data_IF_012003149480
#
_entry.id   IF_012003149480
#
_cell.length_a   1.000
_cell.length_b   1.000
_cell.length_c   1.000
_cell.angle_alpha   90.00
_cell.angle_beta   90.00
_cell.angle_gamma   90.00
#
_symmetry.space_group_name_H-M   'P 1'
#
loop_
_entity.id
_entity.type
_entity.pdbx_description
1 polymer ?
#
# COMPACT_ATOMS: atom_id res chain seq x y z
N UNK A 1 -13.12 -9.22 -18.15
CA UNK A 1 -14.06 -8.87 -17.02
C UNK A 1 -13.36 -9.15 -15.62
N UNK A 2 -12.94 -8.22 -15.20
CA UNK A 2 -12.45 -8.24 -13.71
C UNK A 2 -13.07 -8.74 -13.03
N UNK A 3 -11.48 -9.45 -11.96
CA UNK A 3 -12.12 -10.56 -11.00
C UNK A 3 -13.24 -9.59 -9.70
N UNK A 4 -13.37 -8.64 -9.61
CA UNK A 4 -14.09 -7.80 -8.58
C UNK A 4 -15.15 -7.30 -9.03
N UNK A 5 -14.81 -7.81 -10.45
CA UNK A 5 -15.94 -6.30 -11.57
C UNK A 5 -17.62 -6.39 -11.20
N UNK A 6 -18.12 -7.46 -10.17
CA UNK A 6 -19.64 -7.40 -9.59
C UNK A 6 -20.24 -6.74 -8.41
N UNK A 7 -18.84 -6.59 -7.91
CA UNK A 7 -18.54 -6.55 -5.99
C UNK A 7 -18.57 -4.61 -6.51
N UNK A 8 -19.23 -3.56 -7.06
CA UNK A 8 -19.34 -2.62 -6.94
C UNK A 8 -20.21 -1.64 -6.23
N UNK A 9 -20.46 -2.55 -4.70
CA UNK A 9 -20.62 -1.97 -3.37
C UNK A 9 -19.68 -1.92 -2.28
N UNK A 10 -18.73 -2.94 -2.54
CA UNK A 10 -17.42 -3.38 -1.77
C UNK A 10 -17.26 -1.94 -1.48
N UNK A 11 -16.98 -1.81 0.04
CA UNK A 11 -16.60 -0.63 0.88
C UNK A 11 -15.07 -1.16 1.85
N UNK A 12 -15.00 -2.46 1.87
CA UNK A 12 -13.79 -2.79 2.46
C UNK A 12 -13.05 -4.38 1.78
N UNK A 13 -11.81 -4.13 1.41
CA UNK A 13 -11.32 -5.32 0.84
C UNK A 13 -9.92 -5.51 1.33
N UNK A 14 -10.08 -6.68 2.11
CA UNK A 14 -9.05 -7.37 2.85
C UNK A 14 -8.14 -8.72 2.01
N UNK A 15 -6.94 -8.25 2.04
CA UNK A 15 -6.23 -9.31 1.05
C UNK A 15 -4.87 -8.70 1.92
N UNK A 16 -4.42 -8.97 3.37
CA UNK A 16 -3.31 -8.89 3.90
C UNK A 16 -2.81 -10.82 4.10
N UNK A 17 -1.39 -10.69 4.45
CA UNK A 17 -1.06 -12.12 4.43
C UNK A 17 -1.15 -13.30 3.95
N UNK A 18 -1.06 -12.62 2.66
CA UNK A 18 -0.94 -14.05 1.06
C UNK A 18 0.12 -14.14 0.77
N UNK A 19 -0.02 -14.73 -0.92
CA UNK A 19 1.47 -14.88 -1.18
C UNK A 19 1.12 -14.14 -2.74
N UNK A 20 0.63 -13.10 -2.47
CA UNK A 20 -0.15 -12.28 -3.83
C UNK A 20 1.64 -11.21 -4.93
N UNK A 21 1.55 -12.17 -5.85
CA UNK A 21 2.77 -11.89 -6.35
C UNK A 21 2.76 -10.54 -7.67
N UNK A 22 1.29 -10.42 -8.14
CA UNK A 22 0.60 -9.24 -8.88
C UNK A 22 -0.49 -9.08 -8.89
N UNK A 23 -0.99 -7.87 -8.86
CA UNK A 23 -2.34 -7.71 -9.15
C UNK A 23 -2.63 -7.63 -10.36
N UNK A 24 -3.81 -8.09 -11.06
CA UNK A 24 -3.86 -8.53 -12.42
C UNK A 24 -4.83 -6.47 -12.60
N UNK A 25 -4.27 -6.55 -14.58
CA UNK A 25 -5.04 -5.39 -14.63
C UNK A 25 -5.90 -5.22 -14.64
N UNK A 26 -7.06 -4.01 -13.68
CA UNK A 26 -8.19 -3.10 -13.76
C UNK A 26 -8.72 -4.40 -12.37
N UNK A 27 -7.97 -4.81 -11.66
CA UNK A 27 -8.56 -5.56 -10.80
C UNK A 27 -9.80 -4.55 -9.84
N UNK A 28 -9.43 -3.17 -9.53
CA UNK A 28 -10.09 -2.57 -8.64
C UNK A 28 -10.79 -1.72 -9.61
N UNK A 29 -10.93 -1.20 -11.06
CA UNK A 29 -11.33 -0.36 -12.07
C UNK A 29 -12.92 -0.17 -11.68
N UNK A 30 -13.84 -1.00 -10.75
CA UNK A 30 -15.24 -0.86 -10.63
C UNK A 30 -15.52 -0.90 -9.30
N UNK A 31 -14.58 -0.69 -8.69
CA UNK A 31 -14.87 -0.65 -6.93
C UNK A 31 -14.79 0.97 -6.83
N UNK A 32 -15.74 2.01 -7.22
CA UNK A 32 -15.64 3.49 -7.16
C UNK A 32 -15.79 3.70 -5.57
N UNK A 33 -16.70 3.16 -5.01
CA UNK A 33 -17.07 2.79 -3.30
C UNK A 33 -16.01 2.26 -2.44
N UNK A 34 -14.83 1.40 -2.46
CA UNK A 34 -14.16 1.12 -1.75
C UNK A 34 -13.34 1.96 -0.52
N UNK A 35 -13.67 2.38 0.40
CA UNK A 35 -13.01 3.17 1.30
C UNK A 35 -11.93 2.27 2.19
N UNK A 36 -11.66 1.14 2.54
CA UNK A 36 -10.91 0.37 3.13
C UNK A 36 -9.91 -0.92 1.91
N UNK A 37 -8.69 -0.41 1.83
CA UNK A 37 -8.22 -1.41 0.80
C UNK A 37 -6.48 -1.49 1.42
N UNK A 38 -6.62 -3.30 1.78
CA UNK A 38 -5.72 -3.92 2.35
C UNK A 38 -5.13 -4.52 1.58
N UNK A 39 -3.16 -4.48 1.35
CA UNK A 39 -2.69 -5.43 0.39
C UNK A 39 -1.19 -5.56 1.19
N UNK A 40 -1.31 -5.49 2.47
CA UNK A 40 -0.07 -5.46 3.18
C UNK A 40 0.48 -6.90 3.46
N UNK A 41 1.64 -7.47 3.77
CA UNK A 41 1.85 -8.85 3.92
C UNK A 41 1.75 -9.66 2.34
N UNK A 42 2.18 -9.15 1.41
CA UNK A 42 2.36 -10.04 0.42
C UNK A 42 3.70 -10.09 -0.40
N UNK A 43 3.52 -10.42 -1.56
CA UNK A 43 5.05 -10.68 -2.37
C UNK A 43 4.91 -10.02 -3.64
N UNK A 44 4.28 -8.74 -3.67
CA UNK A 44 3.80 -7.55 -4.54
C UNK A 44 5.21 -6.89 -4.70
N UNK A 45 5.66 -6.71 -5.37
CA UNK A 45 7.07 -6.02 -6.60
C UNK A 45 6.59 -4.75 -7.09
N UNK A 46 5.24 -4.49 -7.75
CA UNK A 46 4.90 -3.54 -8.32
C UNK A 46 3.25 -3.69 -8.16
N UNK A 47 2.66 -1.94 -8.66
CA UNK A 47 1.01 -2.39 -9.40
C UNK A 47 0.64 -1.79 -10.83
N UNK A 48 0.40 -2.75 -11.52
CA UNK A 48 -0.05 -2.02 -12.53
C UNK A 48 -0.21 -0.71 -12.82
N UNK A 49 -0.01 0.33 -14.05
CA UNK A 49 -0.32 1.61 -14.32
C UNK A 49 -1.79 1.69 -14.02
N UNK A 50 -2.34 2.75 -12.98
CA UNK A 50 -3.76 2.73 -12.68
C UNK A 50 -4.57 2.25 -11.96
N UNK A 51 -3.82 1.41 -11.45
CA UNK A 51 -5.05 0.70 -10.57
C UNK A 51 -5.80 1.13 -9.51
N UNK A 52 -5.36 1.81 -9.28
CA UNK A 52 -5.81 2.87 -8.54
C UNK A 52 -6.82 4.28 -8.59
N UNK A 53 -6.82 4.69 -9.82
CA UNK A 53 -7.02 5.70 -10.23
C UNK A 53 -8.69 5.93 -10.34
N UNK A 54 -9.49 4.66 -9.94
CA UNK A 54 -10.52 4.81 -10.10
C UNK A 54 -11.21 4.90 -8.73
N UNK A 55 -10.39 4.51 -7.75
CA UNK A 55 -10.76 4.36 -6.10
C UNK A 55 -11.30 5.71 -4.89
N UNK A 56 -12.26 6.68 -5.70
CA UNK A 56 -12.16 7.72 -5.54
C UNK A 56 -13.17 8.26 -4.32
N UNK A 57 -13.36 6.87 -3.44
CA UNK A 57 -14.19 6.77 -2.30
C UNK A 57 -12.90 6.20 -1.09
N UNK A 58 -11.70 5.75 -1.37
CA UNK A 58 -10.35 5.35 -1.10
C UNK A 58 -9.86 6.36 0.35
N UNK A 59 -9.99 5.79 2.03
CA UNK A 59 -9.35 7.15 2.37
C UNK A 59 -8.32 5.76 3.21
N UNK A 60 -8.64 4.73 3.36
CA UNK A 60 -7.37 3.87 3.80
C UNK A 60 -6.48 2.80 3.00
N UNK A 61 -5.42 2.92 2.56
CA UNK A 61 -4.95 1.76 1.68
C UNK A 61 -3.42 1.33 2.48
N UNK A 62 -3.23 0.02 2.78
CA UNK A 62 -2.15 -0.52 3.40
C UNK A 62 -1.40 -1.41 2.35
N UNK A 63 -0.24 -1.01 2.19
CA UNK A 63 0.48 -1.56 0.98
C UNK A 63 2.02 -1.77 1.58
N UNK A 64 2.25 -1.86 2.90
CA UNK A 64 3.66 -2.23 4.08
C UNK A 64 3.63 -3.72 4.02
N UNK A 65 5.24 -4.54 4.42
CA UNK A 65 5.67 -5.46 3.95
C UNK A 65 4.97 -6.17 2.66
N UNK A 66 5.76 -6.17 1.66
CA UNK A 66 5.94 -6.30 0.18
C UNK A 66 7.11 -5.73 -0.28
N UNK A 67 7.93 -6.73 -0.97
CA UNK A 67 9.38 -6.52 -1.78
C UNK A 67 8.97 -5.67 -2.57
N UNK A 68 8.60 -4.26 -2.73
CA UNK A 68 8.48 -3.53 -3.65
C UNK A 68 9.58 -3.26 -4.24
N UNK A 69 9.92 -3.05 -6.26
CA UNK A 69 10.80 -3.40 -6.47
C UNK A 69 10.65 -1.41 -7.19
N UNK A 70 11.68 -1.25 -6.60
CA UNK A 70 12.20 0.28 -6.87
C UNK A 70 12.83 0.39 -7.90
N UNK A 71 13.33 -0.60 -8.19
CA UNK A 71 14.47 -0.35 -10.41
C UNK A 71 13.86 -0.11 -11.27
N UNK A 72 12.71 -0.62 -11.39
CA UNK A 72 11.71 -0.86 -12.95
C UNK A 72 10.40 1.10 -13.14
N UNK A 73 10.84 1.04 -14.27
CA UNK A 73 9.76 2.09 -14.87
C UNK A 73 8.04 2.19 -14.55
N UNK A 74 7.56 0.96 -13.70
CA UNK A 74 6.09 1.16 -13.79
C UNK A 74 5.96 1.21 -12.34
N UNK A 75 7.52 1.70 -11.12
CA UNK A 75 6.90 2.09 -9.93
C UNK A 75 6.30 3.33 -9.81
N UNK A 76 7.30 3.89 -11.01
CA UNK A 76 6.87 5.21 -11.14
C UNK A 76 5.03 5.76 -11.34
N UNK A 77 4.42 5.45 -11.36
CA UNK A 77 2.90 5.31 -10.87
C UNK A 77 2.44 5.17 -9.63
N UNK A 78 2.95 3.97 -8.93
CA UNK A 78 2.58 4.06 -7.56
C UNK A 78 3.11 5.37 -6.59
N UNK A 79 4.54 5.56 -6.87
CA UNK A 79 5.08 6.85 -6.51
C UNK A 79 4.57 8.39 -6.08
N UNK A 80 4.21 8.33 -7.58
CA UNK A 80 3.45 9.58 -8.02
C UNK A 80 2.18 9.51 -7.26
N UNK A 81 1.36 8.29 -7.09
CA UNK A 81 -0.04 8.47 -6.65
C UNK A 81 0.21 8.41 -5.27
N UNK A 82 0.68 7.97 -4.43
CA UNK A 82 1.21 8.31 -2.95
C UNK A 82 1.58 9.37 -2.75
N UNK A 83 2.32 10.48 -3.59
CA UNK A 83 2.94 11.76 -3.14
C UNK A 83 1.41 12.39 -3.94
N UNK A 84 0.26 12.41 -4.35
CA UNK A 84 -0.53 12.54 -4.77
C UNK A 84 -2.05 12.80 -3.43
N UNK A 85 -1.77 11.51 -2.91
CA UNK A 85 -2.84 11.37 -1.94
C UNK A 85 -2.47 11.40 -0.61
N UNK A 86 -1.77 12.41 -0.10
CA UNK A 86 -1.21 12.59 1.27
C UNK A 86 -2.40 11.86 2.28
N UNK A 87 -2.30 11.52 3.15
CA UNK A 87 -3.38 10.76 4.10
C UNK A 87 -4.25 10.34 4.13
N UNK A 88 -4.06 9.02 2.82
CA UNK A 88 -4.47 7.74 2.88
C UNK A 88 -3.94 6.36 2.30
N UNK A 89 -1.98 6.45 2.92
CA UNK A 89 -1.83 5.53 2.94
C UNK A 89 -1.70 5.19 4.43
N UNK A 90 -1.42 4.09 5.05
CA UNK A 90 -1.67 3.83 6.41
C UNK A 90 -0.41 2.91 7.03
N UNK A 91 0.05 3.10 7.95
CA UNK A 91 1.05 2.32 8.83
C UNK A 91 0.52 0.86 9.12
N UNK A 92 1.90 0.34 9.46
CA UNK A 92 1.12 -1.08 10.75
C UNK A 92 -0.05 -0.63 12.15
N UNK A 93 -0.13 0.26 12.23
CA UNK A 93 -0.73 0.70 13.31
C UNK A 93 -1.82 1.44 12.76
N UNK A 94 -2.39 1.81 11.81
CA UNK A 94 -3.38 2.40 11.25
C UNK A 94 -2.74 3.99 11.27
N UNK A 95 -1.84 4.44 11.89
CA UNK A 95 -2.19 5.61 11.75
C UNK A 95 -1.72 6.20 9.69
N UNK A 96 -1.31 7.53 9.71
CA UNK A 96 -0.84 7.89 8.26
C UNK A 96 0.65 7.76 8.42
N UNK A 97 1.23 7.05 7.38
CA UNK A 97 2.25 6.67 7.38
C UNK A 97 3.34 8.17 7.15
N UNK A 98 4.48 7.97 8.34
CA UNK A 98 5.40 9.59 8.45
C UNK A 98 5.55 9.62 7.15
N UNK A 99 6.11 8.84 6.47
CA UNK A 99 7.27 8.53 5.28
C UNK A 99 6.48 9.02 3.72
N UNK A 100 5.18 9.11 3.79
CA UNK A 100 4.53 9.60 2.93
C UNK A 100 5.04 11.25 2.20
N UNK A 101 5.00 12.11 3.53
CA UNK A 101 5.20 13.69 3.16
C UNK A 101 6.88 14.20 2.77
N UNK A 102 7.99 13.07 2.74
CA UNK A 102 9.49 13.65 2.97
C UNK A 102 9.10 13.57 1.30
N UNK A 103 9.54 14.99 0.92
CA UNK A 103 9.97 15.55 -0.13
C UNK A 103 11.14 14.73 -1.00
N UNK A 104 10.97 13.01 -1.25
CA UNK A 104 11.95 12.56 -2.01
C UNK A 104 11.54 12.74 -3.44
N UNK A 105 11.89 14.24 -4.20
CA UNK A 105 12.57 14.31 -5.45
C UNK A 105 14.18 13.80 -5.57
N UNK A 106 14.70 12.95 -6.80
CA UNK A 106 15.92 12.38 -6.54
C UNK A 106 16.50 11.20 -5.74
N UNK A 107 15.46 10.12 -5.78
CA UNK A 107 16.29 8.76 -5.26
C UNK A 107 17.11 8.47 -3.88
N UNK A 108 16.54 7.33 -3.21
CA UNK A 108 15.79 6.24 -3.65
C UNK A 108 14.73 6.09 -2.16
N UNK A 109 14.04 5.18 -2.61
CA UNK A 109 13.21 4.52 -1.66
C UNK A 109 14.22 3.78 -0.69
N UNK A 110 14.54 4.16 0.52
CA UNK A 110 14.32 3.23 1.65
C UNK A 110 14.60 3.55 3.54
N UNK A 111 12.72 3.38 3.82
CA UNK A 111 13.06 3.13 5.58
C UNK A 111 11.83 1.44 5.84
N UNK A 112 11.71 0.36 4.73
CA UNK A 112 11.22 -0.54 4.95
C UNK A 112 12.52 -1.47 5.38
N UNK A 113 14.06 -0.61 5.03
CA UNK A 113 15.06 -1.31 5.05
C UNK A 113 15.69 -0.35 6.56
N UNK A 114 15.15 -0.28 6.97
CA UNK A 114 15.51 0.58 8.65
C UNK A 114 14.39 0.00 10.05
N UNK A 115 14.67 -1.51 10.45
CA UNK A 115 14.48 -1.55 11.68
C UNK A 115 15.60 -1.62 12.22
N UNK A 116 15.98 -1.46 13.76
CA UNK A 116 15.30 -2.47 14.68
C UNK A 116 14.63 -1.75 15.91
N UNK A 117 13.89 -2.35 16.11
CA UNK A 117 12.81 -2.05 17.60
C UNK A 117 14.19 -1.92 18.98
N UNK A 118 13.57 -0.86 19.56
CA UNK A 118 14.59 -0.40 20.72
C UNK A 118 14.17 -1.93 21.60
N UNK A 119 15.02 -2.50 21.55
CA UNK A 119 14.94 -3.68 22.96
C UNK A 119 13.97 -3.18 24.12
N UNK A 120 12.80 -4.01 24.13
CA UNK A 120 12.37 -3.53 25.16
C UNK A 120 13.26 -4.39 26.58
N UNK A 121 13.40 -3.37 27.14
CA UNK A 121 14.31 -3.73 28.59
C UNK A 121 13.57 -4.75 29.53
N UNK A 122 14.45 -5.83 29.77
CA UNK A 122 13.33 -6.72 30.67
C UNK A 122 12.73 -6.02 31.75
N UNK A 123 11.32 -5.93 31.88
CA UNK A 123 10.47 -5.67 33.15
C UNK A 123 11.33 -6.29 34.42
N UNK A 124 12.08 -6.21 34.83
CA UNK A 124 12.74 -6.91 36.40
C UNK A 124 11.81 -6.55 37.35
N UNK A 125 10.89 -7.71 37.53
CA UNK A 125 10.29 -7.47 39.26
C UNK A 125 11.38 -6.86 40.08
N UNK A 126 10.41 -5.73 40.65
CA UNK A 126 10.13 -5.32 42.16
C UNK A 126 8.91 -4.95 42.84
#
# INVERSE_FOLDING_TARGET
>A
PGVFDSLTKLTELKRHSNQLKAIPPRAFHKLTQLIYLSLSDNQLKSVPRGAFDNLKSLTHIFLYNNPWDCACSDILYLSRWISQHPGVVRDRMGSVDPDQTAQSALVPIPPSVQSPRPALAPQNAQ
#
